data_IF_676327017191
#
_entry.id   IF_676327017191
#
_cell.length_a   1.000
_cell.length_b   1.000
_cell.length_c   1.000
_cell.angle_alpha   90.00
_cell.angle_beta   90.00
_cell.angle_gamma   90.00
#
_symmetry.space_group_name_H-M   'P 1'
#
loop_
_entity.id
_entity.type
_entity.pdbx_description
1 polymer ?
#
# COMPACT_ATOMS: atom_id res chain seq x y z
N UNK A 1 -6.86 16.83 12.47
CA UNK A 1 -6.79 16.90 11.09
C UNK A 1 -5.31 17.25 10.54
N UNK A 2 -5.11 18.64 10.36
CA UNK A 2 -3.79 19.48 10.13
C UNK A 2 -3.01 18.30 10.14
N UNK A 3 -2.57 17.81 10.77
CA UNK A 3 -1.12 16.80 10.78
C UNK A 3 -1.12 15.83 10.09
N UNK A 4 -2.58 15.27 9.99
CA UNK A 4 -2.75 14.39 8.88
C UNK A 4 -2.95 14.37 7.53
N UNK A 5 -2.66 15.46 7.42
CA UNK A 5 -2.89 16.09 5.49
C UNK A 5 -1.12 16.21 5.49
N UNK A 6 -0.32 16.04 6.21
CA UNK A 6 1.17 16.67 6.20
C UNK A 6 1.79 15.27 5.99
N UNK A 7 1.35 14.26 6.41
CA UNK A 7 1.68 12.92 5.55
C UNK A 7 1.56 12.28 4.32
N UNK A 8 0.70 13.06 3.48
CA UNK A 8 0.61 12.71 2.41
C UNK A 8 1.26 13.45 1.40
N UNK A 9 1.87 12.58 0.45
CA UNK A 9 2.23 13.12 -0.54
C UNK A 9 1.41 13.84 -1.71
N UNK A 10 2.39 14.63 -2.70
CA UNK A 10 1.40 15.23 -3.41
C UNK A 10 0.45 15.19 -4.42
N UNK A 11 0.41 13.85 -5.28
CA UNK A 11 -0.11 13.37 -5.59
C UNK A 11 -1.77 12.39 -4.88
N UNK A 12 -1.69 12.57 -3.85
CA UNK A 12 -2.36 12.28 -2.64
C UNK A 12 -3.50 13.22 -2.17
N UNK A 13 -3.13 14.33 -1.87
CA UNK A 13 -3.12 15.79 -1.44
C UNK A 13 -3.99 16.59 -2.95
N UNK A 14 -3.65 15.74 -4.22
CA UNK A 14 -4.44 16.49 -5.60
C UNK A 14 -5.98 15.95 -5.51
N UNK A 15 -5.96 14.57 -4.76
CA UNK A 15 -7.26 13.67 -4.80
C UNK A 15 -8.38 14.36 -3.09
N UNK A 16 -7.90 15.32 -2.94
CA UNK A 16 -8.50 15.84 -1.78
C UNK A 16 -8.99 17.58 -1.97
N UNK A 17 -10.51 17.70 -1.69
CA UNK A 17 -10.80 18.65 -2.28
C UNK A 17 -10.11 20.31 -0.99
N UNK A 18 -9.45 20.30 -1.68
CA UNK A 18 -8.59 21.72 -1.05
C UNK A 18 -8.56 22.99 -1.77
N UNK A 19 -9.05 23.74 -1.10
CA UNK A 19 -8.95 25.29 -1.70
C UNK A 19 -7.22 25.42 -2.11
N UNK A 20 -7.08 26.61 -2.72
CA UNK A 20 -5.44 27.40 -3.39
C UNK A 20 -4.60 27.52 -2.23
N UNK A 21 -5.41 27.85 -0.76
CA UNK A 21 -4.49 28.35 0.14
C UNK A 21 -4.20 27.50 1.41
N UNK A 22 -5.26 26.10 1.56
CA UNK A 22 -5.28 25.24 2.27
C UNK A 22 -3.75 24.43 1.59
N UNK A 23 -3.90 24.67 -0.12
CA UNK A 23 -2.95 23.62 0.04
C UNK A 23 -1.76 24.26 -0.41
N UNK A 24 -1.70 25.52 -0.19
CA UNK A 24 0.01 26.12 -0.30
C UNK A 24 0.21 26.21 1.44
N UNK A 25 -0.48 26.12 2.32
CA UNK A 25 -0.44 26.37 3.97
C UNK A 25 -0.05 25.12 4.17
N UNK A 26 -0.05 24.08 3.45
CA UNK A 26 0.33 22.38 3.65
C UNK A 26 1.15 22.46 3.06
N UNK A 27 1.65 22.71 1.80
CA UNK A 27 2.83 22.49 0.95
C UNK A 27 3.65 23.12 1.70
N UNK A 28 3.98 24.44 2.55
CA UNK A 28 4.71 25.15 3.46
C UNK A 28 5.45 24.48 4.42
N UNK A 29 4.33 23.56 5.26
CA UNK A 29 4.75 23.14 6.72
C UNK A 29 5.39 21.67 6.45
N UNK A 30 5.10 21.39 4.97
CA UNK A 30 6.09 19.79 4.82
C UNK A 30 7.28 20.56 4.08
N UNK A 31 7.81 21.86 4.06
CA UNK A 31 9.42 22.01 3.51
C UNK A 31 10.27 22.60 4.76
N UNK A 32 9.12 23.07 5.66
CA UNK A 32 9.83 24.13 7.12
C UNK A 32 9.74 23.00 8.04
N UNK A 33 11.02 22.67 8.71
CA UNK A 33 11.30 22.05 9.85
C UNK A 33 10.93 23.05 11.49
N UNK A 34 10.76 22.07 12.75
CA UNK A 34 11.10 22.77 13.93
C UNK A 34 9.89 23.41 14.16
N UNK A 35 10.00 24.68 14.83
CA UNK A 35 8.97 26.02 15.17
C UNK A 35 8.04 26.29 14.18
N UNK A 36 8.92 26.61 13.06
CA UNK A 36 8.34 27.06 11.77
C UNK A 36 6.89 26.04 11.40
N UNK A 37 7.41 24.94 11.45
CA UNK A 37 5.83 23.70 11.31
C UNK A 37 5.17 23.63 12.16
N UNK A 38 5.28 24.06 13.27
CA UNK A 38 4.63 23.71 14.70
C UNK A 38 3.80 25.35 14.63
N UNK A 39 4.13 26.36 14.29
CA UNK A 39 3.43 27.50 13.76
C UNK A 39 2.38 27.65 12.74
N UNK A 40 3.24 26.78 11.56
CA UNK A 40 1.78 26.84 10.19
C UNK A 40 1.29 25.54 10.79
N UNK A 41 1.32 24.49 11.22
CA UNK A 41 0.25 23.93 11.95
C UNK A 41 -0.84 24.20 12.10
N UNK A 42 -0.53 25.32 13.26
CA UNK A 42 -1.51 26.16 14.22
C UNK A 42 -2.44 27.14 13.13
N UNK A 43 -1.85 27.56 12.13
CA UNK A 43 -2.47 28.68 10.94
C UNK A 43 -3.32 27.59 10.45
N UNK A 44 -2.81 26.22 9.79
CA UNK A 44 -3.68 25.22 8.78
C UNK A 44 -4.78 24.50 9.71
N UNK A 45 -4.57 24.64 11.56
CA UNK A 45 -5.81 24.42 12.17
C UNK A 45 -6.71 25.65 12.09
N UNK A 46 -6.64 26.78 12.20
CA UNK A 46 -7.38 27.75 12.10
C UNK A 46 -7.67 27.88 10.68
N UNK A 47 -7.60 27.67 9.55
CA UNK A 47 -8.18 27.55 8.05
C UNK A 47 -9.23 26.61 8.50
N UNK A 48 -8.83 25.17 8.59
CA UNK A 48 -9.79 24.38 8.87
C UNK A 48 -10.97 24.39 9.44
N UNK A 49 -11.13 25.12 10.98
CA UNK A 49 -12.17 25.57 11.34
C UNK A 49 -13.14 26.69 11.09
N UNK A 50 -12.28 27.21 9.70
CA UNK A 50 -13.18 28.11 9.27
C UNK A 50 -14.20 27.80 7.78
N UNK A 51 -14.12 26.40 7.56
CA UNK A 51 -14.39 26.20 6.60
C UNK A 51 -15.25 24.89 6.49
N UNK A 52 -15.75 24.50 6.00
CA UNK A 52 -16.49 23.08 5.68
C UNK A 52 -15.25 21.80 5.68
N UNK A 53 -15.53 20.82 6.85
CA UNK A 53 -14.37 19.89 6.43
C UNK A 53 -15.09 18.85 6.39
N UNK A 54 -16.01 18.36 6.29
CA UNK A 54 -16.30 17.07 6.10
C UNK A 54 -16.01 16.59 4.49
N UNK A 55 -16.39 17.28 3.12
CA UNK A 55 -15.65 16.57 2.21
C UNK A 55 -13.98 16.43 2.43
N UNK A 56 -13.16 16.96 3.15
CA UNK A 56 -11.78 16.49 3.26
C UNK A 56 -11.56 15.37 4.08
N UNK A 57 -12.74 15.37 5.14
CA UNK A 57 -12.54 14.56 6.19
C UNK A 57 -12.81 12.63 5.40
N UNK A 58 -13.76 12.70 4.31
CA UNK A 58 -14.61 12.07 3.26
C UNK A 58 -13.37 11.39 2.41
N UNK A 59 -12.96 12.35 1.61
CA UNK A 59 -11.83 12.24 1.34
C UNK A 59 -10.47 11.35 1.60
N UNK A 60 -9.84 12.04 3.05
CA UNK A 60 -9.18 11.15 3.87
C UNK A 60 -9.52 9.90 3.81
N UNK A 61 -10.96 9.63 4.42
CA UNK A 61 -11.40 7.99 5.38
C UNK A 61 -11.04 7.36 3.29
N UNK A 62 -11.46 8.02 2.86
CA UNK A 62 -11.44 7.09 1.39
C UNK A 62 -10.10 6.60 0.96
N UNK A 63 -8.70 7.75 1.10
CA UNK A 63 -7.62 7.51 0.51
C UNK A 63 -7.07 6.45 2.13
N UNK A 64 -7.67 6.43 2.85
CA UNK A 64 -6.85 5.79 4.01
C UNK A 64 -7.32 4.33 4.19
N UNK A 65 -9.03 4.00 3.50
CA UNK A 65 -9.02 3.22 3.28
C UNK A 65 -8.36 2.00 2.03
N UNK A 66 -8.83 3.04 1.33
CA UNK A 66 -7.93 2.41 -0.21
C UNK A 66 -6.24 1.80 0.41
N UNK A 67 -5.60 2.53 0.94
CA UNK A 67 -4.43 2.51 1.68
C UNK A 67 -3.90 1.14 2.54
N UNK A 68 -4.83 1.19 3.08
CA UNK A 68 -5.54 0.16 4.29
C UNK A 68 -5.85 -1.28 3.73
N UNK A 69 -6.67 -1.28 2.65
CA UNK A 69 -6.78 -2.39 1.67
C UNK A 69 -5.55 -2.81 0.87
N UNK A 70 -4.81 -2.07 0.49
CA UNK A 70 -3.47 -2.63 -0.44
C UNK A 70 -2.65 -3.15 0.91
N UNK A 71 -2.33 -2.95 2.13
CA UNK A 71 -1.47 -3.41 2.99
C UNK A 71 -1.81 -4.29 3.40
N UNK A 72 -3.12 -4.19 3.70
CA UNK A 72 -4.00 -6.11 4.32
C UNK A 72 -3.76 -7.26 2.56
N UNK A 73 -3.79 -6.31 1.36
CA UNK A 73 -3.93 -7.70 0.88
C UNK A 73 -1.94 -7.67 0.45
N UNK A 74 -1.34 -6.67 0.74
CA UNK A 74 0.35 -7.02 -0.19
C UNK A 74 0.32 -8.03 1.41
N UNK A 75 0.07 -7.99 2.68
CA UNK A 75 0.58 -9.42 3.52
C UNK A 75 -0.37 -10.31 3.46
N UNK A 76 -1.29 -10.68 2.60
CA UNK A 76 -2.19 -11.53 2.60
C UNK A 76 -1.60 -12.63 1.69
N UNK A 77 -0.69 -11.75 0.57
CA UNK A 77 0.25 -11.94 -0.39
C UNK A 77 1.25 -12.59 -0.19
N UNK A 78 1.88 -11.65 1.05
CA UNK A 78 3.40 -12.20 1.70
C UNK A 78 2.95 -13.89 1.91
N UNK A 79 2.03 -14.06 3.28
CA UNK A 79 1.91 -15.03 3.58
C UNK A 79 1.36 -16.29 2.59
N UNK A 80 0.65 -15.63 1.83
CA UNK A 80 0.43 -16.74 0.99
C UNK A 80 1.74 -17.65 0.15
N UNK A 81 2.74 -16.19 -0.46
CA UNK A 81 3.85 -16.73 -0.67
C UNK A 81 4.57 -17.70 0.12
N UNK A 82 4.93 -17.47 1.55
CA UNK A 82 5.43 -18.21 2.01
C UNK A 82 4.94 -19.27 2.36
N UNK A 83 4.17 -19.85 2.51
CA UNK A 83 2.86 -20.93 2.40
C UNK A 83 3.38 -21.72 1.43
N UNK A 84 3.63 -21.10 0.00
CA UNK A 84 3.76 -21.87 -1.19
C UNK A 84 4.95 -22.43 -0.99
N UNK A 85 5.77 -21.47 -0.98
CA UNK A 85 7.17 -21.74 -0.76
C UNK A 85 7.32 -23.28 0.53
N UNK A 86 6.88 -23.44 1.92
CA UNK A 86 6.62 -24.30 2.91
C UNK A 86 6.11 -25.42 2.12
N UNK A 87 4.79 -25.70 1.99
CA UNK A 87 4.14 -26.65 1.88
C UNK A 87 3.96 -27.20 0.15
N UNK A 88 4.51 -26.24 -0.69
CA UNK A 88 4.22 -26.43 -2.21
C UNK A 88 2.75 -27.18 -2.75
N UNK A 89 2.62 -28.08 -3.37
CA UNK A 89 1.64 -27.96 -3.99
C UNK A 89 0.35 -28.09 -3.28
N UNK A 90 0.25 -28.81 -2.33
CA UNK A 90 -0.90 -28.40 -1.13
C UNK A 90 -1.36 -27.12 -1.03
N UNK A 91 -0.26 -26.40 -1.35
CA UNK A 91 -0.99 -24.67 -0.98
C UNK A 91 -1.04 -23.98 -2.23
N UNK A 92 -0.74 -24.48 -4.09
CA UNK A 92 -0.98 -23.97 -5.08
C UNK A 92 -2.68 -24.46 -5.21
N UNK A 93 -3.43 -25.56 -4.47
CA UNK A 93 -4.92 -25.52 -4.51
C UNK A 93 -5.20 -24.48 -3.83
N UNK A 94 -4.63 -23.53 -2.92
CA UNK A 94 -5.70 -22.93 -2.24
C UNK A 94 -5.60 -21.20 -3.61
N UNK A 95 -4.39 -21.03 -3.96
CA UNK A 95 -4.06 -20.47 -5.02
C UNK A 95 -5.33 -20.25 -6.21
N UNK A 96 -5.36 -21.91 -6.89
CA UNK A 96 -6.24 -22.17 -7.87
C UNK A 96 -7.66 -22.09 -7.60
N UNK A 97 -7.70 -22.36 -6.30
CA UNK A 97 -9.25 -21.76 -5.47
C UNK A 97 -9.29 -20.24 -5.84
N UNK A 98 -8.50 -19.33 -5.49
CA UNK A 98 -9.22 -17.94 -5.48
C UNK A 98 -8.95 -17.50 -6.81
N UNK A 99 -7.60 -17.92 -8.06
CA UNK A 99 -7.44 -17.45 -9.17
C UNK A 99 -7.51 -18.86 -10.50
N UNK A 100 -8.68 -19.43 -10.57
CA UNK A 100 -8.24 -20.58 -11.59
C UNK A 100 -7.83 -20.13 -12.68
N UNK A 101 -7.55 -19.31 -12.88
CA UNK A 101 -6.75 -19.12 -14.47
C UNK A 101 -4.81 -18.67 -14.09
N UNK A 102 -4.65 -19.33 -12.88
CA UNK A 102 -3.45 -18.83 -12.45
C UNK A 102 -2.71 -20.43 -12.64
N UNK A 103 -1.32 -20.22 -13.56
CA UNK A 103 -0.82 -20.94 -14.20
C UNK A 103 0.17 -22.33 -13.02
N UNK A 104 -0.81 -23.77 -12.47
CA UNK A 104 -0.24 -24.26 -11.78
C UNK A 104 1.14 -24.53 -12.17
N UNK A 105 1.96 -24.72 -13.09
CA UNK A 105 3.18 -24.96 -13.88
C UNK A 105 4.23 -23.96 -13.34
N UNK A 106 3.87 -22.94 -13.62
CA UNK A 106 4.75 -21.58 -13.47
C UNK A 106 4.60 -21.55 -11.89
N UNK A 107 3.58 -21.71 -11.11
CA UNK A 107 4.02 -21.83 -9.29
C UNK A 107 4.68 -23.08 -9.08
N UNK A 108 4.71 -24.39 -9.85
CA UNK A 108 5.89 -25.37 -9.21
C UNK A 108 6.89 -25.13 -9.36
N UNK A 109 7.51 -24.05 -10.12
CA UNK A 109 8.42 -24.06 -11.01
C UNK A 109 9.19 -23.06 -10.19
N UNK A 110 7.99 -21.93 -9.91
CA UNK A 110 8.96 -20.77 -9.14
C UNK A 110 9.06 -21.42 -7.32
N UNK A 111 8.68 -22.33 -6.96
CA UNK A 111 8.39 -22.92 -5.28
C UNK A 111 9.56 -23.54 -5.39
N UNK A 112 9.75 -24.68 -6.42
CA UNK A 112 10.87 -25.53 -6.17
C UNK A 112 12.14 -24.69 -6.53
N UNK A 113 12.32 -23.58 -7.12
CA UNK A 113 13.15 -22.51 -7.39
C UNK A 113 13.59 -22.21 -5.83
N UNK A 114 12.42 -21.46 -5.15
CA UNK A 114 12.70 -20.68 -4.02
C UNK A 114 13.38 -21.81 -2.72
N UNK A 115 12.60 -23.18 -2.82
CA UNK A 115 13.21 -23.98 -1.90
C UNK A 115 14.83 -24.15 -2.20
N UNK A 116 15.11 -24.36 -3.28
CA UNK A 116 16.83 -24.38 -3.69
C UNK A 116 17.18 -22.79 -3.12
N UNK A 117 16.86 -22.29 -3.16
CA UNK A 117 17.17 -21.18 -2.70
C UNK A 117 17.50 -20.39 -1.21
N UNK A 118 16.44 -21.34 -1.16
CA UNK A 118 16.40 -21.10 0.80
C UNK A 118 16.91 -21.98 1.26
N UNK A 119 17.21 -23.47 1.00
CA UNK A 119 18.43 -23.95 1.68
C UNK A 119 19.79 -23.95 1.22
N UNK A 120 20.02 -23.32 0.04
CA UNK A 120 21.63 -22.68 -0.54
C UNK A 120 21.61 -21.59 0.07
N UNK A 121 21.42 -20.82 1.17
CA UNK A 121 21.24 -19.53 1.40
C UNK A 121 21.47 -18.51 0.26
N UNK A 122 20.98 -18.67 -0.96
CA UNK A 122 21.00 -17.42 -1.93
C UNK A 122 19.93 -16.26 -1.83
N UNK A 123 19.97 -15.57 -2.49
CA UNK A 123 18.94 -14.75 -2.91
C UNK A 123 18.31 -14.93 -3.16
N UNK A 124 16.89 -14.72 -2.49
CA UNK A 124 15.31 -15.29 -2.65
C UNK A 124 14.96 -14.51 -3.90
N UNK A 125 14.90 -14.70 -4.83
CA UNK A 125 15.06 -14.44 -6.51
C UNK A 125 13.47 -14.98 -7.05
N UNK A 126 13.79 -16.11 -6.17
CA UNK A 126 12.13 -16.85 -6.76
C UNK A 126 11.03 -16.50 -5.86
N UNK A 127 11.24 -16.51 -4.64
CA UNK A 127 10.03 -15.93 -3.80
C UNK A 127 9.62 -14.81 -3.78
N UNK A 128 10.68 -13.91 -4.64
CA UNK A 128 10.49 -12.59 -5.01
C UNK A 128 9.45 -12.15 -6.43
N UNK A 129 9.28 -13.51 -6.98
CA UNK A 129 8.30 -13.79 -8.69
C UNK A 129 7.38 -14.41 -7.99
N UNK A 130 7.49 -15.32 -7.45
CA UNK A 130 5.86 -15.81 -6.55
C UNK A 130 5.40 -14.57 -5.76
N UNK A 131 6.03 -13.52 -5.35
CA UNK A 131 5.19 -12.66 -4.64
C UNK A 131 4.26 -11.59 -5.69
N UNK A 132 5.44 -11.68 -7.10
CA UNK A 132 4.97 -9.89 -8.20
C UNK A 132 3.92 -10.96 -8.50
N UNK A 133 4.01 -12.58 -9.13
CA UNK A 133 3.13 -13.07 -9.72
C UNK A 133 1.87 -13.22 -9.39
N UNK A 134 1.36 -13.30 -7.76
CA UNK A 134 0.58 -13.06 -6.90
C UNK A 134 0.02 -11.96 -7.01
N UNK A 135 0.26 -11.05 -7.21
CA UNK A 135 -0.03 -9.48 -7.47
C UNK A 135 -0.51 -9.21 -8.21
N UNK A 136 0.42 -9.45 -9.87
CA UNK A 136 -0.32 -9.92 -10.62
C UNK A 136 -1.93 -10.34 -11.45
N UNK A 137 -2.14 -11.50 -10.71
CA UNK A 137 -3.27 -12.12 -10.33
C UNK A 137 -4.11 -11.39 -9.59
N UNK A 138 -3.85 -11.21 -8.06
CA UNK A 138 -4.77 -10.09 -7.99
C UNK A 138 -5.29 -9.08 -8.28
N UNK A 139 -4.01 -8.34 -9.25
CA UNK A 139 -5.12 -6.78 -9.72
C UNK A 139 -5.45 -7.11 -11.30
N UNK A 140 -5.18 -8.39 -11.75
CA UNK A 140 -6.55 -8.17 -13.07
C UNK A 140 -7.83 -9.56 -12.32
N UNK A 141 -8.05 -9.61 -10.77
CA UNK A 141 -9.74 -10.07 -10.65
C UNK A 141 -10.78 -8.81 -10.20
N UNK A 142 -9.43 -7.94 -10.17
CA UNK A 142 -10.33 -6.66 -9.41
C UNK A 142 -10.76 -5.44 -10.59
#
# INVERSE_FOLDING_TARGET
MARKLLIWGKNALDKIPLDADLRAAIELAQRIKMEGRRRQLQLIGKMLRQRDVEPIRQALDKLKNRHNQQVVLFHKLENLRDRLIDQGDDAIAEVLNLWPDADRQQLRTLIRNAKKEKEGNKPPKSARQIFQYLRELAENEG
#
